data_IF_259614341749
#
_entry.id   IF_259614341749
#
_cell.length_a   1.000
_cell.length_b   1.000
_cell.length_c   1.000
_cell.angle_alpha   90.00
_cell.angle_beta   90.00
_cell.angle_gamma   90.00
#
_symmetry.space_group_name_H-M   'P 1'
#
loop_
_entity.id
_entity.type
_entity.pdbx_description
1 polymer ?
#
# COMPACT_ATOMS: atom_id res chain seq x y z
N UNK A 1 -4.18 -19.27 -13.76
CA UNK A 1 -2.81 -19.59 -12.67
C UNK A 1 -3.58 -20.51 -11.69
N UNK A 2 -3.75 -21.61 -11.50
CA UNK A 2 -4.19 -22.80 -11.01
C UNK A 2 -3.08 -23.45 -9.55
N UNK A 3 -1.84 -22.66 -9.47
CA UNK A 3 -0.94 -22.96 -9.19
C UNK A 3 -0.92 -22.71 -7.32
N UNK A 4 -1.75 -21.70 -6.68
CA UNK A 4 -2.02 -21.43 -5.77
C UNK A 4 -3.65 -21.48 -5.01
N UNK A 5 -4.40 -22.99 -5.73
CA UNK A 5 -5.84 -22.79 -4.90
C UNK A 5 -5.51 -22.79 -3.39
N UNK A 6 -5.89 -21.86 -2.53
CA UNK A 6 -6.41 -21.92 -0.85
C UNK A 6 -6.52 -23.05 -0.58
N UNK A 7 -5.31 -24.33 -0.15
CA UNK A 7 -5.82 -25.24 0.66
C UNK A 7 -6.45 -25.10 2.25
N UNK A 8 -6.61 -23.51 2.29
CA UNK A 8 -7.59 -23.78 3.81
C UNK A 8 -9.11 -24.31 3.74
N UNK A 9 -9.75 -24.90 4.16
CA UNK A 9 -11.03 -25.72 3.95
C UNK A 9 -11.64 -25.76 2.57
N UNK A 10 -10.72 -26.16 1.62
CA UNK A 10 -11.12 -26.61 0.86
C UNK A 10 -11.71 -25.31 -0.03
N UNK A 11 -11.77 -24.27 0.06
CA UNK A 11 -11.92 -22.93 -0.69
C UNK A 11 -10.41 -22.64 -1.14
N UNK A 12 -10.55 -21.90 -2.34
CA UNK A 12 -9.68 -20.95 -3.22
C UNK A 12 -8.97 -19.81 -2.55
N UNK A 13 -9.21 -19.72 -1.01
CA UNK A 13 -8.71 -18.62 -0.35
C UNK A 13 -7.43 -19.22 0.54
N UNK A 14 -6.54 -17.97 1.10
CA UNK A 14 -5.43 -18.17 1.82
C UNK A 14 -5.91 -18.12 3.50
N UNK A 15 -5.80 -18.57 4.03
CA UNK A 15 -5.46 -18.26 5.86
C UNK A 15 -4.62 -17.56 6.32
N UNK A 16 -3.89 -16.12 5.59
CA UNK A 16 -3.00 -15.39 6.04
C UNK A 16 -3.07 -14.81 7.18
N UNK A 17 -3.55 -14.70 8.21
CA UNK A 17 -3.56 -14.50 9.90
C UNK A 17 -2.92 -15.91 10.18
N UNK A 18 -3.93 -16.76 9.66
CA UNK A 18 -3.27 -18.25 10.13
C UNK A 18 -1.81 -18.48 9.64
N UNK A 19 -1.36 -18.11 8.96
CA UNK A 19 0.18 -18.23 7.95
C UNK A 19 0.96 -17.52 9.27
N UNK A 20 0.64 -16.22 9.17
CA UNK A 20 1.06 -15.48 10.13
C UNK A 20 1.38 -15.91 11.21
N UNK A 21 0.68 -16.15 12.17
CA UNK A 21 0.45 -16.75 13.40
C UNK A 21 1.49 -17.85 13.77
N UNK A 22 1.83 -18.82 12.56
CA UNK A 22 2.07 -20.02 12.65
C UNK A 22 3.43 -20.02 12.30
N UNK A 23 3.90 -18.72 11.53
CA UNK A 23 5.11 -18.75 11.28
C UNK A 23 6.04 -17.84 12.55
N UNK A 24 4.95 -16.85 12.86
CA UNK A 24 5.61 -15.95 14.22
C UNK A 24 6.12 -16.73 15.57
N UNK A 25 4.93 -17.66 15.62
CA UNK A 25 4.59 -19.21 16.59
C UNK A 25 6.17 -19.81 16.26
N UNK A 26 6.43 -20.22 15.39
CA UNK A 26 7.28 -20.98 14.83
C UNK A 26 8.58 -19.81 15.24
N UNK A 27 9.13 -19.17 14.71
CA UNK A 27 10.53 -17.75 14.53
C UNK A 27 10.16 -17.60 15.81
N UNK A 28 9.42 -17.62 17.00
CA UNK A 28 9.86 -17.20 18.17
C UNK A 28 10.32 -18.48 19.06
N UNK A 29 9.74 -19.61 18.62
CA UNK A 29 10.12 -21.22 19.35
C UNK A 29 12.00 -20.85 19.23
N UNK A 30 12.40 -20.94 17.64
CA UNK A 30 13.52 -20.91 17.09
C UNK A 30 14.44 -19.88 17.55
N UNK A 31 14.07 -18.58 18.01
CA UNK A 31 14.66 -17.73 18.71
C UNK A 31 14.83 -18.04 20.67
N UNK A 32 13.61 -18.42 20.92
CA UNK A 32 13.64 -19.19 22.04
C UNK A 32 14.45 -20.55 23.20
N UNK A 33 15.18 -20.47 21.97
CA UNK A 33 15.95 -21.73 22.15
C UNK A 33 17.12 -21.75 22.91
N UNK A 34 17.28 -22.26 24.42
CA UNK A 34 18.13 -22.30 25.27
C UNK A 34 19.89 -22.32 25.12
N UNK A 35 20.17 -23.13 23.99
CA UNK A 35 21.04 -23.44 23.28
C UNK A 35 21.76 -22.05 22.60
N UNK A 36 21.03 -20.99 22.85
CA UNK A 36 21.48 -19.61 22.14
C UNK A 36 22.15 -19.63 20.70
N UNK A 37 21.70 -20.87 19.68
CA UNK A 37 22.13 -20.66 18.39
C UNK A 37 20.92 -20.94 17.87
N UNK A 38 20.91 -20.70 16.71
CA UNK A 38 19.82 -21.32 15.53
C UNK A 38 20.46 -22.83 15.19
N UNK A 39 19.25 -23.73 15.00
CA UNK A 39 19.35 -24.82 14.47
C UNK A 39 19.55 -24.96 13.30
N UNK A 40 20.41 -25.99 12.35
CA UNK A 40 20.93 -26.12 10.82
C UNK A 40 19.19 -26.34 10.57
N UNK A 41 17.95 -26.69 11.26
CA UNK A 41 16.89 -27.45 10.41
C UNK A 41 15.34 -25.51 10.09
N UNK A 42 16.57 -25.06 10.98
CA UNK A 42 15.00 -23.91 11.48
C UNK A 42 14.68 -23.28 9.90
N UNK A 43 14.88 -23.39 8.94
CA UNK A 43 14.90 -22.54 7.86
C UNK A 43 14.13 -23.56 6.61
N UNK A 44 14.39 -24.56 6.72
CA UNK A 44 13.85 -26.18 6.10
C UNK A 44 12.62 -26.06 7.09
N UNK A 45 12.46 -26.17 8.27
CA UNK A 45 10.70 -26.40 8.73
C UNK A 45 9.77 -24.88 8.07
N UNK A 46 10.69 -23.71 8.38
CA UNK A 46 10.22 -22.47 7.91
C UNK A 46 9.37 -22.40 6.54
N UNK A 47 10.44 -23.39 5.66
CA UNK A 47 10.06 -22.99 4.36
C UNK A 47 8.83 -24.63 4.32
N UNK A 48 9.01 -25.50 5.04
CA UNK A 48 8.24 -26.71 4.56
C UNK A 48 6.71 -26.10 5.30
N UNK A 49 6.58 -25.09 6.18
CA UNK A 49 5.16 -24.25 6.75
C UNK A 49 4.74 -23.46 4.99
N UNK A 50 5.69 -22.93 4.84
CA UNK A 50 5.17 -21.75 3.73
C UNK A 50 4.48 -23.19 2.70
N UNK A 51 5.46 -24.15 2.37
CA UNK A 51 5.08 -25.33 1.48
C UNK A 51 3.83 -25.89 2.02
N UNK A 52 3.61 -26.21 2.76
CA UNK A 52 2.09 -26.70 3.40
C UNK A 52 0.66 -25.24 3.00
N UNK A 53 1.13 -24.44 3.24
CA UNK A 53 0.01 -23.55 3.08
C UNK A 53 -0.56 -22.72 1.40
N UNK A 54 0.74 -22.26 1.13
CA UNK A 54 1.22 -21.52 0.14
C UNK A 54 1.21 -22.58 -1.55
N UNK A 55 1.67 -24.03 -1.29
CA UNK A 55 2.29 -25.03 -1.94
C UNK A 55 3.69 -24.55 -2.31
N UNK A 56 4.24 -25.82 -2.91
CA UNK A 56 5.28 -25.36 -3.54
C UNK A 56 6.24 -24.86 -4.38
N UNK A 57 7.21 -23.94 -4.79
CA UNK A 57 7.77 -23.16 -5.66
C UNK A 57 7.82 -23.98 -7.20
N UNK A 58 7.24 -23.43 -7.97
CA UNK A 58 6.90 -24.73 -8.91
C UNK A 58 8.80 -24.60 -10.19
N UNK A 59 9.20 -25.40 -9.95
CA UNK A 59 10.57 -25.50 -10.92
C UNK A 59 10.04 -24.84 -12.37
N UNK A 60 9.51 -25.11 -13.25
CA UNK A 60 8.97 -24.90 -14.28
C UNK A 60 7.39 -25.63 -14.58
N UNK A 61 6.48 -24.38 -15.50
CA UNK A 61 5.43 -24.17 -15.48
C UNK A 61 4.91 -23.79 -16.68
N UNK A 62 3.82 -24.43 -17.45
CA UNK A 62 3.13 -24.05 -18.93
C UNK A 62 2.47 -23.03 -18.92
N UNK A 63 2.60 -21.79 -19.93
CA UNK A 63 1.67 -20.79 -19.67
C UNK A 63 1.28 -20.70 -21.46
N UNK A 64 0.42 -20.66 -22.26
CA UNK A 64 0.40 -20.38 -22.98
C UNK A 64 0.35 -21.60 -24.03
N UNK A 65 0.97 -22.81 -23.76
CA UNK A 65 1.43 -23.58 -24.25
C UNK A 65 2.89 -23.57 -24.45
N UNK A 66 3.87 -23.04 -23.83
CA UNK A 66 5.11 -22.97 -23.67
C UNK A 66 5.46 -22.72 -22.21
N UNK A 67 6.58 -23.72 -21.61
CA UNK A 67 7.28 -24.03 -20.81
C UNK A 67 7.98 -22.86 -20.41
N UNK A 68 7.79 -22.38 -19.14
CA UNK A 68 8.77 -21.31 -18.32
C UNK A 68 9.18 -21.65 -16.66
N UNK A 69 10.17 -21.06 -16.68
CA UNK A 69 10.32 -20.82 -14.97
C UNK A 69 10.23 -19.81 -14.69
N UNK A 70 10.19 -19.63 -13.46
CA UNK A 70 9.62 -18.26 -12.61
C UNK A 70 10.79 -17.43 -13.04
N UNK A 71 11.85 -17.14 -13.36
CA UNK A 71 12.82 -16.08 -13.99
C UNK A 71 12.51 -15.83 -15.39
N UNK A 72 12.28 -17.30 -16.23
CA UNK A 72 12.39 -17.15 -18.06
C UNK A 72 10.72 -16.10 -17.95
N UNK A 73 10.04 -16.08 -17.38
CA UNK A 73 8.53 -15.83 -17.53
C UNK A 73 8.86 -14.31 -17.46
N UNK A 74 9.12 -14.31 -16.12
CA UNK A 74 9.44 -12.56 -15.27
C UNK A 74 9.90 -11.78 -16.67
N UNK A 75 11.31 -12.63 -17.51
CA UNK A 75 12.00 -11.76 -18.30
C UNK A 75 11.01 -11.74 -20.09
N UNK A 76 10.69 -13.26 -19.84
CA UNK A 76 9.79 -12.71 -21.68
C UNK A 76 7.98 -12.36 -21.66
N UNK A 77 7.20 -12.92 -20.47
CA UNK A 77 5.94 -12.42 -20.52
C UNK A 77 5.61 -11.21 -19.35
N UNK A 78 6.48 -11.32 -18.63
CA UNK A 78 6.23 -9.75 -17.50
C UNK A 78 6.69 -8.82 -18.23
N UNK A 79 8.21 -9.04 -18.64
CA UNK A 79 8.91 -7.91 -19.59
C UNK A 79 9.52 -6.84 -18.75
N UNK A 80 8.87 -6.51 -17.41
CA UNK A 80 9.30 -5.17 -16.66
C UNK A 80 11.19 -5.13 -16.49
N UNK A 81 11.74 -4.27 -16.77
CA UNK A 81 12.94 -3.43 -16.31
C UNK A 81 13.38 -3.21 -14.84
N UNK A 82 13.04 -3.50 -13.87
CA UNK A 82 12.79 -3.61 -12.40
C UNK A 82 14.47 -2.23 -11.95
N UNK A 83 15.14 -1.79 -13.23
CA UNK A 83 15.59 -0.72 -12.74
C UNK A 83 15.51 0.61 -13.52
N UNK A 84 14.15 -0.03 -14.28
CA UNK A 84 13.66 1.18 -14.91
C UNK A 84 12.51 1.95 -13.34
N UNK A 85 12.39 1.30 -12.88
CA UNK A 85 11.24 1.66 -11.48
C UNK A 85 11.98 2.22 -10.57
N UNK A 86 11.53 3.58 -9.09
CA UNK A 86 12.04 4.02 -8.26
C UNK A 86 10.60 4.11 -7.06
N UNK A 87 11.43 3.83 -5.51
CA UNK A 87 10.59 4.52 -4.71
C UNK A 87 10.75 5.70 -4.57
N UNK A 88 9.62 6.53 -4.19
CA UNK A 88 9.38 7.91 -3.47
C UNK A 88 8.75 8.46 -2.64
N UNK A 89 9.33 8.94 -1.49
CA UNK A 89 8.37 8.91 -0.61
C UNK A 89 8.45 10.81 -0.07
N UNK A 90 7.64 11.04 1.25
CA UNK A 90 7.85 12.51 1.69
C UNK A 90 7.92 11.78 2.94
N UNK A 91 9.20 12.62 3.78
CA UNK A 91 9.04 13.11 5.15
C UNK A 91 10.13 13.85 5.52
N UNK A 92 10.02 14.38 6.63
CA UNK A 92 11.12 15.61 6.93
C UNK A 92 12.40 15.21 8.19
N UNK A 93 12.14 14.14 8.53
CA UNK A 93 13.25 13.91 9.24
C UNK A 93 14.28 13.15 8.54
N UNK A 94 14.42 13.28 7.15
CA UNK A 94 15.60 13.09 6.41
C UNK A 94 15.58 14.18 5.17
N UNK A 95 16.65 14.68 4.71
CA UNK A 95 16.67 15.74 3.68
C UNK A 95 16.00 15.34 2.52
N UNK A 96 15.22 16.35 2.04
CA UNK A 96 14.69 15.91 0.73
C UNK A 96 15.88 16.04 -0.79
N UNK A 97 15.53 15.54 -1.52
CA UNK A 97 16.66 14.90 -2.65
C UNK A 97 17.21 13.98 -2.28
N UNK A 98 17.36 13.10 -0.94
CA UNK A 98 18.46 12.15 -0.39
C UNK A 98 17.72 10.81 -0.90
N UNK A 99 18.28 9.61 -0.17
CA UNK A 99 17.35 8.45 -0.33
C UNK A 99 17.51 8.17 0.85
N UNK A 100 16.76 7.30 1.59
CA UNK A 100 16.87 6.66 3.15
C UNK A 100 15.67 5.17 2.70
N UNK A 101 15.86 4.67 3.99
CA UNK A 101 14.96 3.90 4.08
C UNK A 101 14.03 4.17 5.16
N UNK A 102 12.90 3.64 4.80
CA UNK A 102 11.30 4.28 5.34
C UNK A 102 11.73 3.25 7.00
N UNK A 103 11.44 4.04 7.98
CA UNK A 103 11.79 3.09 9.44
C UNK A 103 10.44 2.88 9.53
N UNK A 104 10.10 1.75 8.86
CA UNK A 104 8.70 0.79 9.61
C UNK A 104 9.39 -0.52 9.46
N UNK A 105 8.34 -1.33 10.31
CA UNK A 105 8.41 -2.86 10.37
C UNK A 105 8.60 -3.60 8.77
N UNK A 106 7.58 -3.04 7.52
CA UNK A 106 7.20 -3.86 6.24
C UNK A 106 8.32 -3.74 5.43
N UNK A 107 9.06 -2.59 5.59
CA UNK A 107 10.35 -2.27 5.03
C UNK A 107 11.35 -3.04 5.96
N UNK A 108 11.33 -4.43 5.76
CA UNK A 108 12.22 -5.28 6.40
C UNK A 108 13.73 -5.66 5.45
N UNK A 109 13.43 -5.28 3.84
CA UNK A 109 14.54 -5.07 3.09
C UNK A 109 15.35 -3.88 3.50
N UNK A 110 14.57 -2.89 4.36
CA UNK A 110 15.85 -1.51 3.94
C UNK A 110 16.07 -0.93 2.81
N UNK A 111 14.54 -1.36 1.67
CA UNK A 111 14.54 -0.40 0.39
C UNK A 111 14.56 0.83 0.39
N UNK A 112 15.66 1.25 -0.31
CA UNK A 112 15.67 2.58 -0.08
C UNK A 112 14.58 3.30 -0.87
N UNK A 113 14.00 4.54 -0.84
CA UNK A 113 13.42 5.63 -0.73
C UNK A 113 13.71 6.94 -1.44
N UNK A 114 13.86 7.67 -2.73
CA UNK A 114 14.11 9.22 -2.42
C UNK A 114 12.81 9.61 -1.69
N UNK A 115 13.79 11.33 -1.44
CA UNK A 115 12.78 11.98 -0.44
C UNK A 115 12.61 13.08 -1.40
N UNK A 116 11.33 13.40 -1.20
CA UNK A 116 10.74 14.47 -2.10
C UNK A 116 9.76 15.24 -1.15
N UNK A 117 9.67 17.05 -1.51
CA UNK A 117 8.74 17.59 -0.35
C UNK A 117 7.35 17.43 -1.22
N UNK A 118 6.15 16.97 -0.02
CA UNK A 118 5.02 16.75 -0.69
C UNK A 118 3.91 17.15 -1.81
N UNK A 119 4.62 17.98 -2.43
CA UNK A 119 3.76 18.97 -3.30
C UNK A 119 4.49 18.09 -4.65
N UNK A 120 5.98 18.26 -4.68
CA UNK A 120 6.79 17.49 -5.75
C UNK A 120 6.46 15.69 -5.42
N UNK A 121 6.27 15.33 -4.60
CA UNK A 121 5.34 13.73 -4.47
C UNK A 121 3.97 13.62 -5.46
N UNK A 122 3.02 14.74 -4.78
CA UNK A 122 2.15 14.76 -5.45
C UNK A 122 1.71 15.08 -7.30
N UNK A 123 2.82 15.83 -7.37
CA UNK A 123 3.23 16.43 -8.76
C UNK A 123 3.70 15.15 -9.53
N UNK A 124 4.35 14.08 -8.90
CA UNK A 124 4.51 12.83 -9.28
C UNK A 124 4.00 12.06 -9.97
N UNK A 125 3.26 11.47 -8.86
CA UNK A 125 1.95 11.02 -8.47
C UNK A 125 0.86 11.34 -9.95
N UNK A 126 0.79 13.04 -10.09
CA UNK A 126 -0.58 13.42 -11.35
C UNK A 126 0.29 13.28 -12.76
N UNK A 127 1.93 13.54 -12.77
CA UNK A 127 2.07 13.68 -13.85
C UNK A 127 2.39 11.99 -14.48
N UNK A 128 2.55 11.51 -13.27
CA UNK A 128 2.43 9.76 -14.04
C UNK A 128 1.55 9.01 -14.82
N UNK A 129 0.11 9.47 -14.29
CA UNK A 129 -0.99 9.03 -14.92
C UNK A 129 -1.33 10.45 -15.91
N UNK A 130 -0.89 11.61 -15.89
CA UNK A 130 -1.17 12.10 -16.94
C UNK A 130 -0.38 11.87 -18.24
N UNK A 131 0.63 11.38 -18.08
CA UNK A 131 1.43 10.58 -19.42
C UNK A 131 1.43 8.63 -19.13
N UNK A 132 -0.05 8.66 -19.16
CA UNK A 132 -0.06 7.30 -19.58
C UNK A 132 0.70 6.23 -18.38
N UNK A 133 1.44 6.71 -17.08
CA UNK A 133 1.91 5.53 -16.30
C UNK A 133 1.40 5.13 -15.22
N UNK A 134 1.21 4.37 -14.43
CA UNK A 134 0.60 3.95 -13.43
C UNK A 134 1.76 3.77 -12.27
N UNK A 135 1.49 3.58 -10.94
CA UNK A 135 2.06 2.86 -10.09
C UNK A 135 1.77 2.63 -8.79
N UNK A 136 2.69 1.85 -8.40
CA UNK A 136 2.02 1.43 -6.97
C UNK A 136 2.03 2.43 -5.91
N UNK A 137 1.36 2.05 -4.89
CA UNK A 137 1.02 2.68 -3.92
C UNK A 137 1.05 2.06 -2.56
N UNK A 138 1.84 2.21 -1.30
CA UNK A 138 1.82 1.84 0.05
C UNK A 138 1.43 3.12 0.75
N UNK A 139 0.22 2.72 1.25
CA UNK A 139 -0.60 4.05 2.18
C UNK A 139 -1.01 3.03 3.42
N UNK A 140 -0.92 4.28 4.49
CA UNK A 140 -2.03 3.85 6.00
C UNK A 140 -3.51 3.87 5.26
N UNK A 141 -4.19 2.43 5.48
CA UNK A 141 -5.61 2.36 5.28
C UNK A 141 -6.71 2.02 6.59
N UNK A 142 -5.70 2.40 7.49
CA UNK A 142 -6.43 2.21 9.35
C UNK A 142 -7.39 3.71 9.23
N UNK A 143 -7.02 4.63 8.17
CA UNK A 143 -8.45 5.80 8.68
C UNK A 143 -9.50 5.94 8.03
N UNK A 144 -10.00 6.66 9.38
CA UNK A 144 -11.41 6.83 9.34
C UNK A 144 -12.29 7.11 7.85
N UNK A 145 -11.51 7.48 6.92
CA UNK A 145 -11.99 8.01 5.58
C UNK A 145 -11.91 7.41 4.72
N UNK A 146 -11.20 6.16 4.67
CA UNK A 146 -10.83 4.99 4.13
C UNK A 146 -11.92 4.18 3.48
N UNK A 147 -12.81 4.67 3.14
CA UNK A 147 -14.51 3.95 2.95
C UNK A 147 -14.62 3.09 1.91
N UNK A 148 -13.45 2.33 1.35
CA UNK A 148 -13.76 1.97 -0.02
C UNK A 148 -14.77 0.99 -0.54
N UNK A 149 -15.17 0.59 0.52
CA UNK A 149 -16.78 -0.59 0.55
C UNK A 149 -17.90 0.32 0.33
N UNK A 150 -18.31 1.42 1.14
CA UNK A 150 -19.31 2.44 0.84
C UNK A 150 -18.80 3.52 1.18
N UNK A 151 -18.99 4.73 0.91
CA UNK A 151 -19.38 4.77 -0.96
C UNK A 151 -18.08 4.55 -1.73
N UNK A 152 -16.86 3.78 -1.66
CA UNK A 152 -16.37 3.41 -2.62
C UNK A 152 -14.61 4.68 -2.37
N UNK A 153 -14.97 5.45 -1.63
CA UNK A 153 -13.60 6.45 -1.64
C UNK A 153 -12.76 6.41 -0.28
N UNK A 154 -11.65 7.52 -0.51
CA UNK A 154 -10.57 7.49 0.43
C UNK A 154 -10.80 8.84 0.57
N UNK A 155 -10.76 9.77 1.62
CA UNK A 155 -11.04 10.97 1.99
C UNK A 155 -10.14 11.56 3.26
N UNK A 156 -9.94 12.95 3.68
CA UNK A 156 -9.54 13.54 4.53
C UNK A 156 -10.52 14.32 5.42
N UNK A 157 -11.78 14.12 5.55
CA UNK A 157 -12.83 14.66 6.30
C UNK A 157 -12.34 16.32 6.94
N UNK A 158 -12.67 17.37 6.85
CA UNK A 158 -12.67 18.73 8.01
C UNK A 158 -13.62 18.24 9.18
N UNK A 159 -14.44 17.44 9.24
CA UNK A 159 -14.79 17.48 10.64
C UNK A 159 -14.10 16.60 11.50
N UNK A 160 -13.07 17.00 12.52
CA UNK A 160 -12.29 16.88 13.01
C UNK A 160 -13.24 16.46 14.33
N UNK A 161 -12.81 15.14 15.17
CA UNK A 161 -13.79 14.78 16.58
C UNK A 161 -13.35 16.21 17.38
N UNK A 162 -12.04 16.79 17.40
CA UNK A 162 -12.32 17.65 17.93
C UNK A 162 -13.24 18.65 18.48
N UNK A 163 -14.42 19.20 17.20
CA UNK A 163 -14.56 19.52 17.60
C UNK A 163 -16.39 19.18 17.87
N UNK A 164 -16.71 17.51 18.44
CA UNK A 164 -17.12 16.83 18.50
C UNK A 164 -17.40 16.79 20.10
N UNK A 165 -18.78 17.15 21.18
CA UNK A 165 -18.73 16.93 22.56
C UNK A 165 -17.97 15.41 23.08
N UNK A 166 -18.14 15.10 23.75
CA UNK A 166 -17.28 14.13 24.46
C UNK A 166 -18.64 12.83 24.18
N UNK A 167 -19.54 13.19 24.58
CA UNK A 167 -20.90 12.49 24.06
C UNK A 167 -20.94 11.59 22.44
N UNK A 168 -20.30 12.50 21.21
CA UNK A 168 -20.85 12.88 19.99
C UNK A 168 -19.13 11.50 19.70
N UNK A 169 -18.03 12.01 20.57
CA UNK A 169 -16.90 11.20 20.48
C UNK A 169 -17.33 9.50 20.78
N UNK A 170 -18.17 9.71 21.93
CA UNK A 170 -18.21 8.26 22.65
C UNK A 170 -19.08 7.76 21.60
N UNK A 171 -20.39 7.88 20.88
CA UNK A 171 -21.19 7.85 20.22
C UNK A 171 -20.53 7.00 18.59
N UNK A 172 -19.87 8.03 18.11
CA UNK A 172 -18.97 7.98 16.82
C UNK A 172 -18.06 6.56 17.30
N UNK A 173 -17.14 6.67 17.83
CA UNK A 173 -16.23 5.58 18.41
C UNK A 173 -17.26 4.13 18.67
N UNK A 174 -17.82 4.09 18.97
CA UNK A 174 -19.15 2.83 19.19
C UNK A 174 -20.16 2.56 18.20
N UNK A 175 -19.68 3.19 16.96
CA UNK A 175 -20.05 2.93 15.41
C UNK A 175 -19.38 1.63 15.15
N UNK A 176 -19.39 0.85 14.48
CA UNK A 176 -18.88 -0.32 13.36
C UNK A 176 -17.86 0.88 12.53
N UNK A 177 -16.49 0.77 12.46
CA UNK A 177 -16.04 0.89 11.66
C UNK A 177 -16.26 1.75 9.81
N UNK A 178 -17.06 1.09 9.61
CA UNK A 178 -17.42 1.07 8.36
C UNK A 178 -19.16 2.19 8.62
N UNK A 179 -19.30 2.68 9.51
CA UNK A 179 -19.97 3.79 9.34
C UNK A 179 -19.29 5.51 10.28
N UNK A 180 -18.38 5.24 10.21
CA UNK A 180 -18.18 6.20 10.52
C UNK A 180 -17.58 7.18 9.80
N UNK A 181 -17.96 7.00 8.53
CA UNK A 181 -17.87 8.47 7.42
C UNK A 181 -18.80 9.56 7.69
N UNK A 182 -18.07 10.66 7.83
CA UNK A 182 -19.34 11.55 7.90
C UNK A 182 -20.65 11.41 7.08
N UNK A 183 -21.52 11.54 7.41
CA UNK A 183 -22.68 11.71 6.49
C UNK A 183 -22.95 12.52 5.20
N UNK A 184 -21.65 13.45 5.37
CA UNK A 184 -21.24 14.66 4.23
C UNK A 184 -21.14 13.77 2.85
N UNK A 185 -19.40 12.80 3.25
CA UNK A 185 -19.56 12.07 1.88
C UNK A 185 -20.27 10.80 1.62
N UNK A 186 -21.61 10.42 2.49
CA UNK A 186 -22.35 9.45 1.86
C UNK A 186 -23.19 10.05 0.86
N UNK A 187 -23.20 11.37 1.30
CA UNK A 187 -24.44 11.96 0.13
C UNK A 187 -23.58 12.76 -1.06
N UNK A 188 -22.05 12.80 -1.02
CA UNK A 188 -21.92 13.15 -2.22
C UNK A 188 -20.24 13.64 -1.60
N UNK A 189 -19.19 14.51 -2.64
CA UNK A 189 -17.98 15.39 -2.18
C UNK A 189 -18.26 16.73 -1.02
N UNK A 190 -17.36 16.46 -0.30
CA UNK A 190 -17.84 17.50 0.74
C UNK A 190 -16.17 17.96 1.01
N UNK A 191 -16.40 19.44 2.06
CA UNK A 191 -14.89 19.77 2.18
C UNK A 191 -13.81 18.74 2.99
N UNK A 192 -12.65 18.70 2.24
CA UNK A 192 -11.52 18.05 2.88
C UNK A 192 -10.14 18.98 3.23
N UNK A 193 -9.43 18.19 4.56
CA UNK A 193 -8.83 19.03 4.98
C UNK A 193 -7.44 19.51 4.14
N UNK A 194 -6.72 20.47 4.06
CA UNK A 194 -5.50 21.00 3.39
C UNK A 194 -4.66 20.45 4.13
N UNK A 195 -3.55 19.67 3.26
CA UNK A 195 -2.37 18.87 3.97
C UNK A 195 -1.11 19.61 4.04
N UNK A 196 -0.55 19.65 4.91
CA UNK A 196 0.97 19.77 4.68
C UNK A 196 1.62 19.05 5.11
N UNK A 197 3.11 19.40 4.82
CA UNK A 197 4.26 18.83 5.05
C UNK A 197 3.92 18.08 6.85
N UNK A 198 4.14 19.53 7.02
CA UNK A 198 4.06 18.86 9.20
C UNK A 198 3.03 18.14 9.10
N UNK A 199 1.99 18.19 8.84
CA UNK A 199 0.59 17.34 9.23
C UNK A 199 1.16 15.91 8.99
N UNK A 200 1.47 15.96 7.65
CA UNK A 200 2.04 14.53 7.08
C UNK A 200 2.97 13.77 8.03
N UNK A 201 4.19 14.57 8.52
CA UNK A 201 5.16 14.17 9.40
C UNK A 201 4.84 14.14 10.57
N UNK A 202 4.19 14.18 11.06
CA UNK A 202 3.70 14.67 12.30
C UNK A 202 2.48 13.13 12.93
N UNK A 203 1.63 12.89 11.88
CA UNK A 203 1.02 11.25 11.74
C UNK A 203 1.96 10.65 11.89
N UNK A 204 3.30 10.29 11.01
CA UNK A 204 4.27 9.35 11.00
C UNK A 204 4.73 8.83 12.30
N UNK A 205 5.46 10.30 12.90
CA UNK A 205 6.13 10.81 14.46
C UNK A 205 5.09 10.58 15.29
N UNK A 206 4.40 10.13 15.28
CA UNK A 206 3.08 9.86 16.44
C UNK A 206 2.75 8.28 15.92
N UNK A 207 2.96 7.51 15.47
CA UNK A 207 2.75 5.97 14.45
C UNK A 207 1.11 6.06 14.30
N UNK A 208 0.88 7.04 13.88
CA UNK A 208 -0.74 7.76 12.92
C UNK A 208 -1.19 6.90 11.59
N UNK A 209 0.23 6.96 11.06
CA UNK A 209 0.43 6.62 9.73
C UNK A 209 1.15 5.48 9.10
N UNK A 210 0.87 4.10 9.19
CA UNK A 210 1.32 3.24 8.70
C UNK A 210 1.48 2.72 7.89
N UNK A 211 2.51 1.70 7.31
CA UNK A 211 2.53 1.15 5.77
C UNK A 211 1.56 -0.14 5.96
N UNK A 212 0.42 -0.40 5.96
CA UNK A 212 -0.77 -1.07 6.09
C UNK A 212 -0.92 -1.69 4.74
N UNK A 213 -0.71 -1.27 3.67
CA UNK A 213 -1.32 -2.10 2.38
C UNK A 213 -0.75 -1.73 1.10
N UNK A 214 -1.06 -2.46 -0.46
CA UNK A 214 -0.33 -1.98 -1.42
C UNK A 214 -1.42 -2.12 -2.28
N UNK A 215 -1.29 -1.08 -3.12
CA UNK A 215 -2.89 -1.05 -4.37
C UNK A 215 -1.64 -0.44 -5.36
N UNK A 216 -2.52 -0.08 -6.28
CA UNK A 216 -1.97 -0.22 -7.78
C UNK A 216 -3.23 1.41 -8.32
N UNK A 217 -2.52 2.76 -8.64
CA UNK A 217 -3.06 3.58 -8.51
C UNK A 217 -3.30 3.57 -10.16
N UNK A 218 -4.05 3.73 -11.21
CA UNK A 218 -4.16 3.45 -12.42
C UNK A 218 -4.77 4.56 -13.27
N UNK A 219 -5.46 5.52 -12.94
CA UNK A 219 -6.07 6.78 -13.38
C UNK A 219 -6.26 7.96 -12.22
N UNK A 220 -7.10 9.28 -12.99
CA UNK A 220 -7.57 10.11 -12.11
C UNK A 220 -8.91 10.29 -12.73
N UNK A 221 -9.76 11.01 -11.65
CA UNK A 221 -11.36 11.64 -12.29
C UNK A 221 -11.13 12.62 -11.14
N UNK A 222 -12.46 13.58 -11.60
CA UNK A 222 -13.22 14.63 -11.22
C UNK A 222 -14.53 14.91 -10.61
N UNK A 223 -14.34 14.87 -9.06
CA UNK A 223 -15.75 15.24 -8.95
C UNK A 223 -16.64 16.64 -9.93
N UNK A 224 -17.46 16.78 -9.11
CA UNK A 224 -18.68 17.58 -9.77
C UNK A 224 -17.84 19.13 -9.11
N UNK A 225 -17.05 19.27 -8.04
CA UNK A 225 -16.34 20.50 -7.80
C UNK A 225 -15.20 20.67 -8.25
N UNK A 226 -14.54 19.70 -9.44
CA UNK A 226 -13.43 19.78 -9.74
C UNK A 226 -12.79 19.13 -8.57
N UNK A 227 -12.43 18.70 -7.30
CA UNK A 227 -11.70 17.90 -6.57
C UNK A 227 -10.99 16.45 -7.74
N UNK A 228 -9.85 16.39 -7.76
CA UNK A 228 -8.89 15.10 -7.90
C UNK A 228 -9.14 13.88 -6.77
N UNK A 229 -9.60 13.02 -7.86
CA UNK A 229 -9.54 12.24 -6.88
C UNK A 229 -8.26 10.72 -7.83
N UNK A 230 -7.75 10.34 -7.47
CA UNK A 230 -7.11 8.37 -8.29
C UNK A 230 -7.60 7.46 -8.06
N UNK A 231 -7.95 6.75 -8.95
CA UNK A 231 -8.60 5.68 -9.15
C UNK A 231 -7.56 4.54 -9.02
N UNK A 232 -8.41 3.64 -7.84
CA UNK A 232 -7.02 2.59 -7.23
C UNK A 232 -7.99 1.35 -7.07
N UNK A 233 -7.25 0.73 -7.92
CA UNK A 233 -7.10 -0.95 -8.01
C UNK A 233 -6.93 -1.55 -6.71
N UNK A 234 -7.76 -2.17 -5.36
CA UNK A 234 -7.45 -2.64 -4.70
C UNK A 234 -7.45 -4.24 -4.75
N UNK A 235 -6.78 -4.55 -4.11
CA UNK A 235 -6.53 -6.62 -4.54
C UNK A 235 -7.70 -7.43 -3.48
N UNK A 236 -8.54 -6.94 -2.59
CA UNK A 236 -10.04 -7.22 -2.47
C UNK A 236 -10.57 -8.07 -3.12
N UNK A 237 -10.74 -8.31 -4.14
CA UNK A 237 -11.50 -8.58 -5.22
C UNK A 237 -12.44 -7.99 -5.49
N UNK A 238 -13.83 -8.26 -5.97
CA UNK A 238 -15.20 -7.24 -6.65
C UNK A 238 -16.06 -6.84 -5.24
N UNK A 239 -15.46 -6.62 -4.33
CA UNK A 239 -16.14 -6.06 -2.94
C UNK A 239 -17.20 -4.80 -2.76
N UNK A 240 -17.21 -3.91 -3.93
CA UNK A 240 -17.88 -3.35 -3.93
C UNK A 240 -18.84 -2.68 -4.86
N UNK A 241 -19.73 -1.56 -5.71
CA UNK A 241 -19.99 -1.44 -6.65
C UNK A 241 -19.26 -1.34 -7.71
N UNK A 242 -17.96 -0.97 -7.38
CA UNK A 242 -16.99 -0.79 -8.24
C UNK A 242 -16.19 -1.44 -9.19
N UNK A 243 -16.20 -2.80 -8.67
CA UNK A 243 -15.58 -4.06 -9.05
C UNK A 243 -14.49 -4.19 -8.34
N UNK A 244 -13.89 -3.40 -7.01
CA UNK A 244 -13.12 -3.96 -6.63
C UNK A 244 -12.18 -2.34 -6.77
N UNK A 245 -12.48 -1.61 -7.43
CA UNK A 245 -11.99 -0.14 -7.41
C UNK A 245 -12.08 1.14 -6.29
N UNK A 246 -11.68 1.86 -6.33
CA UNK A 246 -12.03 3.30 -5.33
C UNK A 246 -11.38 4.22 -5.76
N UNK A 247 -12.22 5.23 -5.21
CA UNK A 247 -11.45 6.80 -5.57
C UNK A 247 -10.86 7.71 -4.17
N UNK A 248 -9.71 7.92 -4.12
CA UNK A 248 -8.83 8.33 -3.37
C UNK A 248 -8.40 9.90 -3.42
N UNK A 249 -8.88 10.44 -2.62
CA UNK A 249 -8.61 12.26 -3.09
C UNK A 249 -6.94 12.54 -2.89
N UNK A 250 -7.11 13.51 -3.62
CA UNK A 250 -5.61 14.37 -3.26
C UNK A 250 -5.11 14.37 -2.02
N UNK A 251 -5.92 15.42 -0.71
CA UNK A 251 -5.48 14.92 0.17
C UNK A 251 -5.42 13.77 1.04
N UNK A 252 -5.84 13.01 0.33
CA UNK A 252 -5.74 11.60 1.69
C UNK A 252 -4.12 10.86 0.52
N UNK A 253 -4.10 11.03 -0.43
CA UNK A 253 -2.81 10.88 -1.04
C UNK A 253 -1.30 11.22 -0.96
N UNK A 254 -1.53 12.50 -0.23
CA UNK A 254 -1.01 13.67 0.39
C UNK A 254 -0.37 12.93 1.70
N UNK A 255 -1.28 12.58 2.35
CA UNK A 255 -1.68 12.57 3.74
C UNK A 255 -1.42 11.11 4.14
N UNK A 256 -1.88 10.12 3.29
CA UNK A 256 -1.21 8.94 3.91
C UNK A 256 -0.81 7.77 3.25
N UNK A 257 0.28 8.37 2.11
CA UNK A 257 1.24 7.76 1.20
C UNK A 257 2.05 7.01 2.12
N UNK A 258 2.77 5.88 2.03
CA UNK A 258 3.97 5.58 2.75
C UNK A 258 4.85 5.87 1.60
N UNK A 259 5.19 5.26 0.38
CA UNK A 259 5.79 5.06 -1.08
C UNK A 259 4.54 5.07 -1.92
N UNK A 260 5.71 5.32 -3.04
CA UNK A 260 5.06 5.00 -4.27
C UNK A 260 5.93 4.51 -4.58
N UNK A 261 6.08 3.18 -5.72
CA UNK A 261 7.25 2.75 -6.68
C UNK A 261 6.51 3.24 -8.01
N UNK A 262 6.93 4.08 -9.01
CA UNK A 262 7.07 4.26 -10.66
C UNK A 262 8.26 4.46 -11.33
N UNK A 263 7.93 4.49 -12.99
CA UNK A 263 9.00 4.11 -13.12
C UNK A 263 9.45 5.36 -13.85
N UNK A 264 10.92 5.29 -14.00
CA UNK A 264 11.41 6.61 -13.61
C UNK A 264 11.58 7.99 -15.04
N UNK A 265 10.74 7.72 -16.03
CA UNK A 265 10.10 8.54 -16.91
C UNK A 265 9.26 8.72 -16.73
N UNK A 266 8.22 8.66 -15.70
CA UNK A 266 6.76 9.31 -15.66
C UNK A 266 7.16 10.35 -13.93
N UNK A 267 8.32 10.39 -13.75
CA UNK A 267 8.88 11.28 -13.03
C UNK A 267 9.02 12.89 -13.82
N UNK A 268 8.68 14.14 -13.84
CA UNK A 268 8.99 15.50 -14.07
C UNK A 268 10.42 15.75 -14.35
N UNK A 269 11.45 16.24 -15.66
CA UNK A 269 12.06 16.24 -15.67
C UNK A 269 13.14 16.93 -15.06
N UNK A 270 12.58 18.12 -14.00
CA UNK A 270 13.46 19.00 -13.07
C UNK A 270 13.60 18.08 -11.38
N UNK A 271 12.35 17.14 -11.52
CA UNK A 271 12.10 16.69 -10.21
C UNK A 271 13.84 15.23 -10.50
N UNK A 272 13.54 14.85 -11.69
CA UNK A 272 14.28 13.53 -12.07
C UNK A 272 15.63 14.33 -11.36
N UNK A 273 16.04 15.57 -12.28
CA UNK A 273 17.52 16.06 -12.19
C UNK A 273 17.63 16.27 -10.51
N UNK A 274 16.65 16.72 -9.95
CA UNK A 274 17.39 16.74 -7.95
C UNK A 274 17.09 15.33 -7.49
N UNK A 275 16.80 14.84 -7.92
CA UNK A 275 17.24 13.14 -7.75
C UNK A 275 18.30 12.55 -8.09
N UNK A 276 18.56 13.35 -9.45
CA UNK A 276 20.25 12.85 -9.83
C UNK A 276 20.02 11.63 -10.64
N UNK A 277 18.44 11.30 -10.91
CA UNK A 277 18.21 9.85 -11.70
C UNK A 277 18.09 10.40 -13.39
N UNK A 278 18.87 9.34 -13.67
CA UNK A 278 18.84 9.15 -15.24
C UNK A 278 18.47 8.80 -16.32
#
# INVERSE_FOLDING_TARGET
>A
MDVYKGLNYGEPNHAFGEIDDVLAGYVNAVIKNSNKKLSIAWKKGFDGILDAYLGEEPEKFEYKGKEYTPRTFADEVVGLNMDDYVSLTSFTHHPFYSQFAIEVPDNWLWGMSYNLPIDELAQVMSNAIDNGYTFAWASDVSERGFQTSQPGVAVVPTTDTKEMSGAEIAKWEAMPKGNQTPDAFRQGPAPEKEITQEMRQQEFDNYLTTDDHGMHVIGKAKDQNGTVYYIVKNSWNQYNKFGGYFYASEPFMKYKTMNIIVHKNAIPKDIRKKLGIK
#
